data_IF_553006855760
#
_entry.id   IF_553006855760
#
_cell.length_a   1.000
_cell.length_b   1.000
_cell.length_c   1.000
_cell.angle_alpha   90.00
_cell.angle_beta   90.00
_cell.angle_gamma   90.00
#
_symmetry.space_group_name_H-M   'P 1'
#
loop_
_entity.id
_entity.type
_entity.pdbx_description
1 polymer ?
#
# COMPACT_ATOMS: atom_id res chain seq x y z
N UNK A 1 -6.74 -2.28 9.60
CA UNK A 1 -5.46 -2.40 9.41
C UNK A 1 -5.01 -1.21 8.52
N UNK A 2 -4.05 -0.80 8.42
CA UNK A 2 -3.17 0.20 7.80
C UNK A 2 -3.78 0.58 6.57
N UNK A 3 -4.05 1.53 5.87
CA UNK A 3 -4.21 2.11 4.64
C UNK A 3 -3.40 2.91 4.00
N UNK A 4 -2.27 2.70 3.12
CA UNK A 4 -1.87 3.45 2.13
C UNK A 4 -2.67 3.88 0.72
N UNK A 5 -2.21 5.53 0.49
CA UNK A 5 -2.79 6.29 -0.35
C UNK A 5 -1.83 6.81 -1.20
N UNK A 6 -2.16 6.33 -2.29
CA UNK A 6 -1.37 6.81 -3.67
C UNK A 6 -1.76 7.48 -4.39
N UNK A 7 -0.61 8.32 -4.68
CA UNK A 7 -1.00 9.30 -5.62
C UNK A 7 -1.52 9.18 -7.32
N UNK A 8 -1.62 7.82 -7.72
CA UNK A 8 -2.62 7.55 -8.61
C UNK A 8 -3.95 7.61 -8.36
N UNK A 9 -4.40 7.62 -7.11
CA UNK A 9 -5.99 7.89 -6.83
C UNK A 9 -6.36 6.51 -6.03
N UNK A 10 -5.87 5.32 -6.44
CA UNK A 10 -5.74 4.07 -5.13
C UNK A 10 -5.78 3.53 -4.15
N UNK A 11 -5.93 2.91 -3.70
CA UNK A 11 -5.45 2.67 -2.10
C UNK A 11 -4.76 1.17 -1.96
N UNK A 12 -3.86 1.02 -1.04
CA UNK A 12 -3.21 -0.19 -0.36
C UNK A 12 -3.80 -0.33 0.93
N UNK A 13 -4.43 -1.71 1.25
CA UNK A 13 -4.27 -2.53 2.69
C UNK A 13 -3.37 -2.89 2.61
N UNK A 14 -2.62 -3.00 4.42
CA UNK A 14 -1.64 -3.82 4.75
C UNK A 14 -1.62 -4.73 6.06
N UNK A 15 -1.17 -5.78 6.40
CA UNK A 15 -1.25 -6.27 7.56
C UNK A 15 -0.10 -5.64 8.54
N UNK A 16 1.30 -5.17 7.72
CA UNK A 16 2.31 -4.52 8.21
C UNK A 16 2.95 -3.54 7.40
N UNK A 17 3.60 -2.52 7.58
CA UNK A 17 4.48 -1.90 6.73
C UNK A 17 5.91 -1.13 7.24
N UNK A 18 6.85 -0.82 6.51
CA UNK A 18 8.10 -0.12 7.09
C UNK A 18 8.57 0.67 6.03
N UNK A 19 9.24 1.81 6.72
CA UNK A 19 9.16 3.27 6.02
C UNK A 19 10.99 2.72 5.88
N UNK A 20 11.84 3.09 4.88
CA UNK A 20 13.65 2.87 4.89
C UNK A 20 14.17 3.23 3.50
N UNK A 21 14.88 3.79 3.24
CA UNK A 21 15.45 4.30 2.17
C UNK A 21 14.71 5.05 1.38
N UNK A 22 13.75 5.50 1.29
CA UNK A 22 12.99 6.34 0.25
C UNK A 22 11.55 5.58 -0.06
N UNK A 23 11.46 4.53 0.71
CA UNK A 23 10.70 2.91 0.09
C UNK A 23 9.48 2.46 1.28
N UNK A 24 8.43 2.47 1.03
CA UNK A 24 7.22 1.74 2.13
C UNK A 24 7.18 0.70 1.57
N UNK A 25 8.06 -0.79 2.58
CA UNK A 25 7.27 -1.71 2.07
C UNK A 25 6.53 -2.45 2.65
N UNK A 26 5.27 -2.83 1.98
CA UNK A 26 4.46 -2.90 2.62
C UNK A 26 3.81 -5.13 2.89
N UNK A 27 3.42 -5.38 3.77
CA UNK A 27 3.25 -6.83 3.89
C UNK A 27 2.03 -7.45 4.00
N UNK A 28 1.61 -8.39 3.02
CA UNK A 28 0.21 -8.65 3.07
C UNK A 28 -0.75 -7.83 2.15
N UNK A 29 0.00 -7.44 0.97
CA UNK A 29 -1.56 -5.80 0.38
C UNK A 29 -2.23 -6.88 -0.35
N UNK A 30 -3.01 -5.46 0.16
CA UNK A 30 -4.30 -5.45 -0.97
C UNK A 30 -4.54 -4.67 -1.85
N UNK A 31 -4.79 -4.65 -2.82
CA UNK A 31 -4.75 -3.28 -3.97
C UNK A 31 -6.19 -2.89 -3.93
N UNK A 32 -6.74 -2.16 -3.74
CA UNK A 32 -8.33 -1.24 -4.24
C UNK A 32 -8.48 -0.67 -5.18
N UNK A 33 -8.22 -0.80 -5.92
CA UNK A 33 -8.35 0.13 -7.39
C UNK A 33 -9.13 -1.00 -8.65
N UNK A 34 -10.14 -0.01 -9.33
CA UNK A 34 -10.77 -0.54 -10.19
C UNK A 34 -10.23 -0.64 -11.51
N UNK A 35 -8.93 -0.51 -11.24
CA UNK A 35 -8.06 -0.95 -12.46
C UNK A 35 -6.77 -2.18 -12.23
N UNK A 36 -6.99 -2.64 -11.06
CA UNK A 36 -6.08 -3.61 -10.81
C UNK A 36 -6.56 -4.82 -11.24
N UNK A 37 -5.90 -6.00 -12.29
CA UNK A 37 -6.46 -7.16 -12.78
C UNK A 37 -6.45 -7.99 -10.92
N UNK A 38 -7.54 -9.00 -11.21
CA UNK A 38 -8.42 -9.40 -9.61
C UNK A 38 -7.33 -10.78 -9.18
N UNK A 39 -6.52 -10.81 -10.20
CA UNK A 39 -5.21 -11.70 -9.52
C UNK A 39 -3.93 -11.06 -9.19
N UNK A 40 -3.52 -10.01 -9.03
CA UNK A 40 -3.32 -9.00 -8.58
C UNK A 40 -3.18 -8.11 -7.56
N UNK A 41 -5.01 -8.00 -7.27
CA UNK A 41 -5.25 -7.32 -5.87
C UNK A 41 -4.45 -8.04 -5.20
N UNK A 42 -4.31 -9.32 -4.88
CA UNK A 42 -3.35 -8.92 -3.62
C UNK A 42 -1.88 -9.84 -3.88
N UNK A 43 -1.28 -9.42 -3.08
CA UNK A 43 0.32 -9.25 -3.06
C UNK A 43 0.70 -9.42 -1.91
N UNK A 44 1.55 -10.39 -1.59
CA UNK A 44 2.56 -10.95 -0.26
C UNK A 44 3.48 -9.61 -0.03
N UNK A 45 4.00 -8.57 -0.78
CA UNK A 45 4.64 -7.87 -0.07
C UNK A 45 4.96 -6.86 -1.46
N UNK A 46 4.20 -5.42 -1.41
CA UNK A 46 4.74 -4.38 -2.15
C UNK A 46 5.73 -3.40 -2.07
N UNK A 47 6.97 -3.02 -2.70
CA UNK A 47 7.79 -1.99 -2.53
C UNK A 47 7.10 -0.53 -3.14
N UNK A 48 6.40 0.37 -2.49
CA UNK A 48 6.44 1.54 -2.86
C UNK A 48 7.58 2.24 -2.77
N UNK A 49 7.75 3.59 -3.73
CA UNK A 49 8.70 4.81 -4.17
C UNK A 49 7.58 5.88 -2.86
N UNK A 50 8.44 6.59 -1.59
CA UNK A 50 7.11 7.46 -1.07
C UNK A 50 6.81 8.89 -2.04
N UNK A 51 7.64 8.67 -3.14
CA UNK A 51 7.20 9.79 -4.08
C UNK A 51 5.67 9.41 -4.52
N UNK A 52 5.15 8.03 -4.57
CA UNK A 52 3.84 7.79 -4.72
C UNK A 52 2.89 7.66 -3.95
N UNK A 53 3.61 7.67 -2.96
CA UNK A 53 2.78 7.98 -1.62
C UNK A 53 1.71 8.96 -1.18
N UNK A 54 0.40 9.59 -0.83
CA UNK A 54 0.02 11.02 -0.57
C UNK A 54 0.43 10.56 0.74
N UNK A 55 -0.56 9.76 1.39
CA UNK A 55 -0.04 9.40 3.19
C UNK A 55 -0.32 8.19 3.55
N UNK A 56 -0.26 7.38 4.94
CA UNK A 56 -0.49 6.57 5.08
C UNK A 56 -0.97 6.67 6.47
N UNK A 57 -2.67 5.80 6.74
CA UNK A 57 -3.14 5.98 8.31
C UNK A 57 -3.03 4.73 8.76
N UNK A 58 -2.33 4.54 9.83
CA UNK A 58 -2.09 3.18 10.67
C UNK A 58 -3.90 2.89 11.07
N UNK A 59 -3.31 1.75 11.25
CA UNK A 59 -4.35 1.27 12.39
C UNK A 59 -5.00 1.60 13.28
N UNK A 60 -6.20 1.96 13.45
CA UNK A 60 -6.75 2.78 15.14
C UNK A 60 -5.52 1.87 16.56
N UNK A 61 -4.80 2.38 17.38
CA UNK A 61 -4.39 1.81 18.38
C UNK A 61 -5.39 1.16 19.32
#
# INVERSE_FOLDING_TARGET
>A
MPTVFLKSGGTATCVGYTVKDGVAKLIEVEFKDTAVPADKAKQPEAVVALDNILYIIPDRP
#
